data_IF_656743665747
#
_entry.id   IF_656743665747
#
_cell.length_a   1.000
_cell.length_b   1.000
_cell.length_c   1.000
_cell.angle_alpha   90.00
_cell.angle_beta   90.00
_cell.angle_gamma   90.00
#
_symmetry.space_group_name_H-M   'P 1'
#
loop_
_entity.id
_entity.type
_entity.pdbx_description
1 polymer ?
#
# COMPACT_ATOMS: atom_id res chain seq x y z
N UNK A 1 11.79 -26.51 44.41
CA UNK A 1 12.15 -25.53 42.96
C UNK A 1 10.99 -26.39 41.69
N UNK A 2 10.12 -25.60 42.50
CA UNK A 2 8.55 -25.86 41.36
C UNK A 2 8.07 -25.04 40.85
N UNK A 3 8.08 -23.82 41.55
CA UNK A 3 6.75 -22.69 41.48
C UNK A 3 7.17 -21.44 40.36
N UNK A 4 9.08 -21.59 40.24
CA UNK A 4 10.14 -20.38 39.24
C UNK A 4 9.51 -20.77 38.07
N UNK A 5 9.14 -21.85 37.63
CA UNK A 5 9.15 -22.44 35.58
C UNK A 5 7.12 -22.22 35.44
N UNK A 6 6.47 -22.04 36.27
CA UNK A 6 5.35 -21.15 35.90
C UNK A 6 5.12 -20.21 35.77
N UNK A 7 6.08 -19.05 36.58
CA UNK A 7 5.47 -17.80 36.49
C UNK A 7 6.36 -17.47 35.20
N UNK A 8 7.63 -18.08 34.66
CA UNK A 8 7.80 -17.63 33.72
C UNK A 8 7.14 -18.22 32.41
N UNK A 9 6.12 -19.09 32.57
CA UNK A 9 4.93 -19.63 30.98
C UNK A 9 4.18 -18.38 31.18
N UNK A 10 4.21 -17.51 32.17
CA UNK A 10 2.64 -16.74 32.25
C UNK A 10 3.23 -15.43 32.08
N UNK A 11 4.32 -14.91 32.11
CA UNK A 11 4.92 -13.84 31.45
C UNK A 11 5.27 -14.01 29.63
N UNK A 12 5.71 -14.85 29.51
CA UNK A 12 5.74 -15.31 27.95
C UNK A 12 4.08 -15.67 27.50
N UNK A 13 3.46 -15.74 27.85
CA UNK A 13 1.85 -15.96 27.28
C UNK A 13 1.35 -14.36 27.68
N UNK A 14 1.54 -13.42 28.44
CA UNK A 14 1.58 -12.41 27.62
C UNK A 14 1.84 -11.46 27.17
N UNK A 15 3.41 -12.02 26.74
CA UNK A 15 3.84 -11.51 25.30
C UNK A 15 3.61 -12.05 23.93
N UNK A 16 3.33 -13.04 23.96
CA UNK A 16 2.46 -13.50 22.69
C UNK A 16 0.68 -13.29 22.81
N UNK A 17 0.56 -12.88 23.46
CA UNK A 17 -0.82 -12.12 23.43
C UNK A 17 -1.22 -10.69 23.17
N UNK A 18 0.31 -9.74 22.99
CA UNK A 18 0.53 -9.10 22.87
C UNK A 18 0.97 -8.93 20.80
N UNK A 19 1.27 -10.08 20.65
CA UNK A 19 1.38 -10.13 18.91
C UNK A 19 -0.15 -9.50 18.85
N UNK A 20 -0.53 -8.25 18.77
CA UNK A 20 -1.99 -7.78 18.53
C UNK A 20 -1.59 -8.53 16.83
N UNK A 21 -2.81 -8.65 16.52
CA UNK A 21 -3.01 -8.77 15.23
C UNK A 21 -2.44 -7.06 14.19
N UNK A 22 -1.33 -7.43 13.86
CA UNK A 22 -1.16 -6.15 12.95
C UNK A 22 -2.05 -6.36 12.25
N UNK A 23 -3.27 -4.80 12.67
CA UNK A 23 -4.33 -4.43 11.63
C UNK A 23 -3.74 -4.15 10.36
N UNK A 24 -3.94 -4.60 9.08
CA UNK A 24 -3.75 -4.41 7.78
C UNK A 24 -4.04 -2.69 7.58
N UNK A 25 -2.48 -2.10 7.33
CA UNK A 25 -2.64 -0.71 7.08
C UNK A 25 -3.73 -0.38 6.22
N UNK A 26 -3.83 -0.98 5.25
CA UNK A 26 -4.92 -1.16 4.09
C UNK A 26 -6.18 -1.59 4.38
N UNK A 27 -7.34 -1.42 3.60
CA UNK A 27 -8.94 -1.96 3.21
C UNK A 27 -8.39 -3.48 2.77
N UNK A 28 -9.29 -4.58 3.22
CA UNK A 28 -9.33 -5.74 2.11
C UNK A 28 -9.48 -5.08 0.79
N UNK A 29 -8.70 -5.64 -0.35
CA UNK A 29 -8.18 -5.24 -1.81
C UNK A 29 -8.70 -6.71 -2.30
N UNK A 30 -9.08 -6.50 -3.36
CA UNK A 30 -9.17 -7.39 -4.76
C UNK A 30 -8.16 -7.93 -5.33
N UNK A 31 -8.45 -9.40 -5.59
CA UNK A 31 -7.20 -9.90 -6.23
C UNK A 31 -6.14 -8.93 -7.54
N UNK A 32 -4.94 -9.80 -7.64
CA UNK A 32 -4.05 -8.87 -8.27
C UNK A 32 -4.36 -8.28 -9.91
N UNK A 33 -5.21 -9.48 -10.62
CA UNK A 33 -6.00 -9.65 -11.61
C UNK A 33 -7.00 -8.64 -11.95
N UNK A 34 -8.02 -8.69 -10.97
CA UNK A 34 -8.87 -7.30 -10.76
C UNK A 34 -8.42 -5.99 -10.62
N UNK A 35 -7.32 -6.11 -10.03
CA UNK A 35 -6.73 -4.75 -9.39
C UNK A 35 -6.29 -3.93 -10.44
N UNK A 36 -4.96 -4.35 -11.03
CA UNK A 36 -4.45 -4.49 -12.41
C UNK A 36 -5.78 -4.06 -13.22
N UNK A 37 -6.40 -4.65 -13.60
CA UNK A 37 -7.79 -4.19 -14.31
C UNK A 37 -8.33 -2.99 -14.28
N UNK A 38 -8.48 -2.69 -12.85
CA UNK A 38 -9.57 -1.64 -12.53
C UNK A 38 -8.41 -0.42 -12.79
N UNK A 39 -7.28 -0.61 -12.37
CA UNK A 39 -6.09 0.69 -12.45
C UNK A 39 -5.71 0.83 -13.81
N UNK A 40 -5.61 -0.23 -14.94
CA UNK A 40 -5.50 0.19 -16.03
C UNK A 40 -6.47 0.96 -16.88
N UNK A 41 -7.57 0.22 -16.95
CA UNK A 41 -9.13 1.61 -16.98
C UNK A 41 -8.92 3.04 -16.76
N UNK A 42 -8.92 3.03 -15.03
CA UNK A 42 -8.41 4.54 -14.40
C UNK A 42 -7.41 5.36 -15.35
N UNK A 43 -6.12 4.76 -15.26
CA UNK A 43 -5.16 5.15 -15.98
C UNK A 43 -5.46 5.90 -17.41
N UNK A 44 -6.53 4.92 -18.54
CA UNK A 44 -7.07 5.63 -19.31
C UNK A 44 -7.76 6.60 -19.26
N UNK A 45 -8.65 6.59 -18.57
CA UNK A 45 -9.63 7.99 -18.13
C UNK A 45 -9.32 9.12 -17.75
N UNK A 46 -8.07 8.65 -16.98
CA UNK A 46 -7.35 9.83 -16.56
C UNK A 46 -6.36 10.66 -17.49
N UNK A 47 -5.53 9.48 -18.35
CA UNK A 47 -4.96 10.05 -19.39
C UNK A 47 -5.37 11.12 -20.92
N UNK A 48 -7.48 10.37 -21.23
CA UNK A 48 -8.06 11.64 -21.60
C UNK A 48 -8.51 12.50 -20.83
N UNK A 49 -8.50 12.72 -19.70
CA UNK A 49 -8.67 13.84 -18.75
C UNK A 49 -7.72 14.67 -18.77
N UNK A 50 -6.22 14.06 -18.57
CA UNK A 50 -5.36 15.07 -18.49
C UNK A 50 -5.23 15.74 -20.17
N UNK A 51 -5.09 15.02 -21.40
CA UNK A 51 -5.28 15.83 -23.08
C UNK A 51 -6.17 16.76 -22.46
N UNK A 52 -7.56 16.76 -22.05
CA UNK A 52 -8.29 17.43 -22.21
C UNK A 52 -8.26 18.72 -21.55
N UNK A 53 -7.54 18.60 -20.64
CA UNK A 53 -7.46 19.77 -19.26
C UNK A 53 -5.93 19.51 -18.52
N UNK A 54 -4.97 19.88 -18.87
CA UNK A 54 -3.81 19.18 -18.40
C UNK A 54 -3.63 19.79 -16.86
N UNK A 55 -3.26 18.83 -15.93
CA UNK A 55 -3.15 19.28 -14.60
C UNK A 55 -2.27 18.64 -13.72
N UNK A 56 -1.43 19.11 -13.08
CA UNK A 56 -0.18 17.98 -12.26
C UNK A 56 -1.20 17.46 -10.97
N UNK A 57 -2.02 17.50 -10.66
CA UNK A 57 -2.70 16.69 -9.68
C UNK A 57 -2.99 15.50 -10.85
N UNK A 58 -3.74 15.25 -12.13
CA UNK A 58 -3.92 13.94 -13.04
C UNK A 58 -3.21 13.62 -13.43
N UNK A 59 -1.64 14.33 -13.53
CA UNK A 59 -0.49 13.81 -13.53
C UNK A 59 0.68 13.05 -12.46
N UNK A 60 -0.11 13.57 -11.14
CA UNK A 60 0.62 12.83 -9.70
C UNK A 60 -0.09 11.51 -9.80
N UNK A 61 -1.14 11.38 -9.75
CA UNK A 61 -2.19 10.20 -9.97
C UNK A 61 -1.96 9.32 -11.02
N UNK A 62 -1.87 9.47 -12.58
CA UNK A 62 -1.15 8.90 -13.26
C UNK A 62 0.16 8.21 -13.30
N UNK A 63 1.19 8.87 -12.38
CA UNK A 63 2.37 8.74 -12.50
C UNK A 63 2.15 7.10 -10.96
N UNK A 64 1.42 7.46 -9.72
CA UNK A 64 1.23 6.70 -8.93
C UNK A 64 0.54 5.37 -9.21
N UNK A 65 -0.25 5.44 -9.93
CA UNK A 65 -1.24 4.61 -10.64
C UNK A 65 -0.33 4.00 -11.56
N UNK A 66 0.32 4.10 -12.57
CA UNK A 66 1.49 3.50 -13.47
C UNK A 66 2.59 2.60 -12.30
N UNK A 67 2.65 3.02 -11.61
CA UNK A 67 4.08 2.62 -10.47
C UNK A 67 3.43 1.06 -10.04
N UNK A 68 2.16 1.47 -9.21
CA UNK A 68 1.24 0.10 -8.89
C UNK A 68 1.22 -1.13 -10.15
N UNK A 69 1.02 -0.12 -11.57
CA UNK A 69 0.78 -1.63 -12.73
C UNK A 69 2.23 -2.24 -12.68
N UNK A 70 3.13 -1.45 -12.63
CA UNK A 70 4.91 -1.82 -13.07
C UNK A 70 4.83 -2.99 -11.14
N UNK A 71 4.72 -2.71 -10.20
CA UNK A 71 4.68 -3.72 -9.14
C UNK A 71 3.44 -4.92 -9.41
N UNK A 72 2.48 -4.96 -10.04
CA UNK A 72 1.37 -5.72 -10.04
C UNK A 72 1.69 -6.50 -11.17
N UNK A 73 2.83 -6.21 -11.90
CA UNK A 73 3.08 -6.82 -13.29
C UNK A 73 4.48 -7.50 -12.96
N UNK A 74 5.39 -7.36 -12.05
CA UNK A 74 6.50 -7.81 -11.85
C UNK A 74 6.60 -9.34 -11.64
N UNK A 75 7.69 -9.93 -12.62
CA UNK A 75 7.61 -11.26 -13.32
C UNK A 75 8.40 -12.19 -11.85
N UNK A 76 7.70 -12.42 -10.60
CA UNK A 76 8.37 -12.84 -9.56
C UNK A 76 7.85 -14.68 -9.49
N UNK A 77 8.59 -15.37 -9.17
CA UNK A 77 8.50 -16.49 -8.92
C UNK A 77 6.92 -16.89 -8.36
N UNK A 78 6.90 -15.74 -7.18
CA UNK A 78 5.23 -15.73 -6.64
C UNK A 78 4.89 -14.49 -6.63
N UNK A 79 3.73 -14.03 -7.60
CA UNK A 79 3.15 -13.00 -7.87
C UNK A 79 2.94 -12.03 -7.15
N UNK A 80 3.08 -10.57 -7.09
CA UNK A 80 3.27 -9.83 -5.62
C UNK A 80 1.56 -9.27 -5.09
N UNK A 81 1.17 -9.27 -4.09
CA UNK A 81 -0.17 -9.15 -3.99
C UNK A 81 -0.08 -7.55 -4.05
N UNK A 82 -2.04 -7.78 -4.35
CA UNK A 82 -1.96 -5.94 -4.41
C UNK A 82 -2.11 -5.33 -3.59
N UNK A 83 -1.83 -5.77 -2.15
CA UNK A 83 -1.29 -5.16 -0.66
C UNK A 83 0.27 -4.59 -0.90
N UNK A 84 1.10 -5.81 -1.63
CA UNK A 84 2.38 -5.42 -1.68
C UNK A 84 2.44 -4.37 -3.29
N UNK A 85 1.80 -3.94 -3.85
CA UNK A 85 2.00 -3.44 -5.07
C UNK A 85 1.66 -1.90 -4.84
N UNK A 86 0.30 -1.79 -4.04
CA UNK A 86 -0.26 -0.49 -3.22
C UNK A 86 0.77 0.15 -2.46
N UNK A 87 1.32 -0.68 -1.40
CA UNK A 87 2.24 -0.44 -0.41
C UNK A 87 3.55 -0.01 -1.56
N UNK A 88 4.53 -0.42 -2.08
CA UNK A 88 5.56 -0.19 -2.60
C UNK A 88 5.29 1.06 -3.72
N UNK A 89 4.40 1.19 -4.51
CA UNK A 89 3.76 2.04 -5.67
C UNK A 89 3.58 3.39 -4.31
N UNK A 90 3.40 3.46 -3.21
CA UNK A 90 3.30 4.63 -2.31
C UNK A 90 4.20 5.08 -2.16
N UNK A 91 5.22 4.25 -1.04
CA UNK A 91 6.66 4.40 -0.92
C UNK A 91 7.64 5.00 -1.96
N UNK A 92 7.94 4.63 -2.92
CA UNK A 92 8.56 4.70 -4.12
C UNK A 92 7.85 6.18 -4.72
N UNK A 93 6.71 6.75 -4.70
CA UNK A 93 6.23 8.04 -4.76
C UNK A 93 6.86 8.87 -4.04
N UNK A 94 6.21 9.02 -3.21
CA UNK A 94 6.61 9.45 -1.67
C UNK A 94 8.84 9.95 -1.51
N UNK A 95 9.08 8.81 -1.84
CA UNK A 95 10.52 9.65 -1.89
C UNK A 95 11.41 9.68 -3.51
N UNK A 96 10.58 9.18 -4.46
CA UNK A 96 10.91 10.14 -5.83
C UNK A 96 10.52 11.14 -6.24
N UNK A 97 9.16 11.47 -5.44
CA UNK A 97 7.93 12.51 -6.29
C UNK A 97 7.89 13.61 -5.11
N UNK A 98 8.15 13.08 -3.72
CA UNK A 98 7.82 14.08 -2.40
C UNK A 98 8.80 14.19 -1.89
N UNK A 99 10.38 13.72 -2.40
CA UNK A 99 11.50 13.90 -1.92
C UNK A 99 11.42 13.72 -0.40
N UNK A 100 10.60 12.86 0.53
CA UNK A 100 10.44 11.84 1.43
C UNK A 100 11.59 11.25 1.62
N UNK A 101 12.26 11.18 2.94
CA UNK A 101 13.35 10.34 3.07
C UNK A 101 12.61 9.12 3.50
N UNK A 102 12.83 7.62 3.23
CA UNK A 102 12.35 6.21 3.93
C UNK A 102 11.75 6.23 4.93
N UNK A 103 12.27 6.54 5.69
CA UNK A 103 11.65 6.73 7.69
C UNK A 103 10.45 7.54 7.26
N UNK A 104 10.70 8.94 6.95
CA UNK A 104 9.30 9.47 6.69
C UNK A 104 8.10 8.92 5.71
N UNK A 105 8.42 8.26 5.03
CA UNK A 105 7.36 8.00 4.07
C UNK A 105 6.78 6.39 4.28
N UNK A 106 7.62 5.71 4.92
CA UNK A 106 6.97 4.45 6.22
C UNK A 106 6.15 4.99 6.82
N UNK A 107 6.44 6.03 8.02
CA UNK A 107 5.98 6.86 9.02
C UNK A 107 4.64 7.32 8.35
N UNK A 108 4.63 8.13 7.21
CA UNK A 108 3.21 8.63 6.65
C UNK A 108 2.17 7.18 6.23
N UNK A 109 2.77 6.22 5.45
CA UNK A 109 2.18 4.85 5.15
C UNK A 109 1.42 4.66 6.36
N UNK A 110 2.02 3.86 7.76
CA UNK A 110 1.64 3.11 8.61
C UNK A 110 0.83 4.40 9.80
N UNK A 111 0.49 5.30 9.84
CA UNK A 111 0.01 6.67 10.29
C UNK A 111 -1.39 6.96 9.19
N UNK A 112 -1.50 6.30 8.23
CA UNK A 112 -2.38 6.64 7.43
C UNK A 112 -2.56 8.11 6.82
N UNK A 113 -1.31 8.83 6.94
CA UNK A 113 -0.94 10.19 6.64
C UNK A 113 -0.89 10.30 4.75
N UNK A 114 -2.19 9.63 3.80
CA UNK A 114 -2.05 9.63 2.73
C UNK A 114 -2.55 10.74 2.16
N UNK A 115 -1.98 11.09 0.85
CA UNK A 115 -2.38 12.06 0.01
C UNK A 115 -3.47 11.36 -0.92
N UNK A 116 -4.41 12.37 -1.09
CA UNK A 116 -5.47 11.67 -2.35
C UNK A 116 -5.45 10.64 -3.54
N UNK A 117 -4.30 11.21 -3.85
CA UNK A 117 -3.94 10.16 -5.19
C UNK A 117 -3.69 8.36 -4.48
N UNK A 118 -3.37 8.14 -3.40
CA UNK A 118 -3.50 7.22 -2.80
C UNK A 118 -4.76 6.57 -2.13
N UNK A 119 -5.41 7.46 -1.84
CA UNK A 119 -6.59 7.23 -1.29
C UNK A 119 -7.48 6.85 -2.42
N UNK A 120 -7.33 7.93 -3.83
CA UNK A 120 -8.31 7.40 -4.88
C UNK A 120 -7.91 6.03 -5.11
N UNK A 121 -6.60 5.59 -5.27
CA UNK A 121 -6.33 4.03 -5.68
C UNK A 121 -6.02 2.69 -5.06
N UNK A 122 -6.45 2.93 -3.60
CA UNK A 122 -6.95 2.54 -2.42
C UNK A 122 -8.46 2.02 -2.77
N UNK A 123 -9.13 3.30 -2.71
CA UNK A 123 -10.82 2.94 -2.91
C UNK A 123 -11.33 2.40 -4.63
N UNK A 124 -9.90 2.74 -5.53
CA UNK A 124 -10.42 2.02 -6.61
C UNK A 124 -10.29 0.72 -6.75
N UNK A 125 -9.69 0.06 -5.66
CA UNK A 125 -8.98 -1.57 -5.65
C UNK A 125 -9.66 -2.33 -4.35
N UNK A 126 -9.85 -1.48 -3.21
CA UNK A 126 -10.88 -2.09 -1.97
C UNK A 126 -11.78 -3.41 -2.78
N UNK A 127 -12.00 -4.31 -1.86
CA UNK A 127 -13.21 -5.09 -2.05
C UNK A 127 -14.70 -5.30 -1.99
#
# INVERSE_FOLDING_TARGET
MKGFNMLIASIALFFALNLSAQQSVLPALVPNAQAKQRIENEIGNLKQAHQANPSSAISSKIDLFSRAIEFLGEGTIIPPTTEYALTSAFLNHEVDFNQANDSEAFYRFYNKQWKQEFIDLVNLVKS
#
